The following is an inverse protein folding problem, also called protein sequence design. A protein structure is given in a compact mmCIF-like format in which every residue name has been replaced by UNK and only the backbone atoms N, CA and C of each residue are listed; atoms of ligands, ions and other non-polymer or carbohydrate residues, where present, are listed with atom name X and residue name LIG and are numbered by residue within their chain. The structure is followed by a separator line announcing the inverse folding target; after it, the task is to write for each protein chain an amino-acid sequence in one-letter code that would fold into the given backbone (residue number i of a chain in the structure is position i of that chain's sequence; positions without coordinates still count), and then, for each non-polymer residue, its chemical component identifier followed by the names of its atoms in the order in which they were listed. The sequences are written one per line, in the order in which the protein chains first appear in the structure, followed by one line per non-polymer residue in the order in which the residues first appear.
data_IF_175277779510
#
_entry.id   IF_175277779510
#
_cell.length_a   1.000
_cell.length_b   1.000
_cell.length_c   1.000
_cell.angle_alpha   90.00
_cell.angle_beta   90.00
_cell.angle_gamma   90.00
#
_symmetry.space_group_name_H-M   'P 1'
#
loop_
_entity.id
_entity.type
_entity.pdbx_description
1 polymer ?
#
# COMPACT_ATOMS: atom_id res chain seq x y z
N UNK A 1 18.18 -38.51 -75.05
CA UNK A 1 17.19 -37.62 -74.53
C UNK A 1 18.60 -36.27 -73.61
N UNK A 2 18.26 -35.13 -74.11
CA UNK A 2 19.76 -34.71 -73.36
C UNK A 2 18.95 -33.17 -72.95
N UNK A 3 18.08 -32.65 -73.11
CA UNK A 3 17.80 -31.48 -72.04
C UNK A 3 17.48 -31.83 -70.84
N UNK A 4 18.13 -31.19 -70.05
CA UNK A 4 17.76 -30.80 -68.50
C UNK A 4 16.75 -30.36 -68.34
N UNK A 5 15.72 -31.07 -66.78
CA UNK A 5 14.26 -30.90 -66.87
C UNK A 5 14.64 -29.17 -65.69
N UNK A 6 14.03 -28.56 -65.80
CA UNK A 6 13.29 -27.78 -65.16
C UNK A 6 12.07 -27.91 -63.90
N UNK A 7 12.27 -27.31 -63.13
CA UNK A 7 11.17 -28.01 -61.87
C UNK A 7 10.58 -26.84 -60.93
N UNK A 8 9.30 -26.73 -61.20
CA UNK A 8 8.19 -25.77 -60.39
C UNK A 8 7.75 -26.55 -59.09
N UNK A 9 7.78 -25.59 -58.15
CA UNK A 9 6.64 -25.95 -56.98
C UNK A 9 5.39 -25.41 -57.29
N UNK A 10 4.36 -25.89 -57.41
CA UNK A 10 3.16 -25.77 -57.15
C UNK A 10 1.70 -26.20 -56.32
N UNK A 11 0.80 -25.36 -56.11
CA UNK A 11 0.06 -25.31 -55.07
C UNK A 11 -1.22 -24.88 -55.28
N UNK A 12 -1.76 -26.11 -54.81
CA UNK A 12 -3.43 -25.45 -55.11
C UNK A 12 -4.20 -25.74 -53.70
N UNK A 13 -5.41 -25.03 -53.91
CA UNK A 13 -6.47 -25.36 -52.93
C UNK A 13 -6.73 -26.67 -52.24
N UNK A 14 -6.63 -26.93 -50.86
CA UNK A 14 -6.89 -28.83 -50.62
C UNK A 14 -8.28 -29.15 -51.10
N UNK A 15 -9.02 -28.57 -51.58
CA UNK A 15 -10.72 -28.71 -52.41
C UNK A 15 -10.47 -28.73 -53.74
N UNK A 16 -9.31 -28.39 -54.33
CA UNK A 16 -9.37 -27.93 -55.96
C UNK A 16 -8.05 -29.24 -56.18
N UNK A 17 -7.78 -28.96 -57.16
CA UNK A 17 -6.80 -29.83 -57.55
C UNK A 17 -5.36 -29.43 -58.53
N UNK A 18 -4.19 -30.16 -58.24
CA UNK A 18 -2.63 -29.94 -58.60
C UNK A 18 -2.40 -29.82 -59.78
N UNK A 19 -3.18 -30.11 -60.63
CA UNK A 19 -3.36 -29.68 -62.21
C UNK A 19 -3.94 -28.09 -62.45
N UNK A 20 -4.46 -27.98 -61.43
CA UNK A 20 -5.27 -26.48 -61.80
C UNK A 20 -4.63 -25.80 -60.59
N UNK A 21 -3.09 -25.43 -60.02
CA UNK A 21 -2.79 -24.52 -59.14
C UNK A 21 -2.79 -23.26 -59.60
N UNK A 22 -2.87 -22.61 -57.66
CA UNK A 22 -3.33 -21.25 -57.42
C UNK A 22 -1.84 -20.56 -57.99
N UNK A 23 -0.64 -21.61 -56.76
CA UNK A 23 0.43 -20.95 -56.95
C UNK A 23 1.51 -21.87 -57.99
N UNK A 24 2.32 -20.86 -58.58
CA UNK A 24 3.56 -21.47 -59.41
C UNK A 24 4.33 -20.77 -59.61
N UNK A 25 5.99 -21.38 -58.65
CA UNK A 25 7.14 -21.04 -58.36
C UNK A 25 7.95 -21.95 -59.21
N UNK A 26 9.50 -20.87 -60.03
CA UNK A 26 9.70 -21.81 -60.30
C UNK A 26 11.13 -22.06 -58.99
N UNK A 27 11.38 -23.36 -59.08
CA UNK A 27 12.48 -23.72 -58.03
C UNK A 27 14.08 -22.63 -58.34
N UNK A 28 14.97 -22.66 -57.47
CA UNK A 28 15.96 -21.87 -57.17
C UNK A 28 16.56 -22.33 -58.62
N UNK A 29 17.67 -21.35 -59.01
CA UNK A 29 18.89 -21.05 -59.87
C UNK A 29 17.45 -21.59 -61.08
N UNK A 30 16.65 -20.38 -61.48
CA UNK A 30 15.53 -20.49 -62.35
C UNK A 30 14.85 -22.05 -62.98
N UNK A 31 14.80 -22.69 -61.93
CA UNK A 31 14.01 -23.96 -62.15
C UNK A 31 14.93 -24.98 -62.29
N UNK A 32 16.12 -25.02 -62.07
CA UNK A 32 17.22 -25.77 -62.28
C UNK A 32 17.45 -26.50 -61.19
N UNK A 33 17.58 -26.16 -59.73
CA UNK A 33 17.76 -26.74 -58.96
C UNK A 33 16.43 -27.58 -58.34
N UNK A 34 16.87 -28.77 -57.44
CA UNK A 34 16.07 -29.59 -57.37
C UNK A 34 15.66 -29.34 -55.82
N UNK A 35 15.85 -28.08 -55.32
CA UNK A 35 15.11 -27.53 -54.19
C UNK A 35 14.84 -25.66 -54.44
N UNK A 36 14.10 -25.29 -53.65
CA UNK A 36 13.17 -24.06 -53.69
C UNK A 36 13.46 -23.26 -52.07
N UNK A 37 13.94 -22.16 -52.09
CA UNK A 37 14.40 -21.90 -50.95
C UNK A 37 13.20 -20.38 -51.45
N UNK A 38 12.16 -20.36 -50.32
CA UNK A 38 11.07 -18.78 -50.18
C UNK A 38 11.33 -18.16 -48.67
N UNK A 39 11.25 -17.03 -49.18
CA UNK A 39 11.24 -16.15 -47.68
C UNK A 39 9.60 -16.22 -47.08
N UNK A 40 9.42 -15.85 -45.83
CA UNK A 40 8.02 -15.96 -45.23
C UNK A 40 7.36 -14.60 -46.19
N UNK A 41 8.52 -13.72 -46.75
CA UNK A 41 7.65 -12.72 -47.35
C UNK A 41 7.10 -12.86 -48.60
N UNK A 42 7.93 -13.66 -49.47
CA UNK A 42 8.05 -14.17 -51.17
C UNK A 42 6.50 -15.03 -50.73
N UNK A 43 6.56 -16.12 -49.98
CA UNK A 43 5.32 -16.88 -49.81
C UNK A 43 3.93 -16.27 -49.22
N UNK A 44 3.89 -14.89 -48.55
CA UNK A 44 3.04 -14.32 -47.96
C UNK A 44 2.64 -13.24 -49.47
N UNK A 45 3.66 -13.10 -50.40
CA UNK A 45 3.08 -12.18 -51.35
C UNK A 45 2.36 -12.98 -52.39
N UNK A 46 2.81 -14.17 -52.70
CA UNK A 46 2.03 -15.12 -53.70
C UNK A 46 0.96 -15.69 -52.88
N UNK A 47 0.40 -15.86 -51.64
CA UNK A 47 -0.84 -15.80 -51.12
C UNK A 47 -1.43 -14.44 -51.45
N UNK A 48 -1.29 -13.78 -51.18
CA UNK A 48 -1.72 -12.25 -51.60
C UNK A 48 -2.51 -12.23 -52.59
N UNK A 49 -1.69 -12.25 -53.71
CA UNK A 49 -1.27 -12.17 -55.43
C UNK A 49 -3.19 -13.31 -55.58
N UNK A 50 -3.17 -14.09 -54.57
CA UNK A 50 -4.46 -14.93 -54.54
C UNK A 50 -5.70 -14.18 -54.33
N UNK A 51 -5.42 -13.09 -53.80
CA UNK A 51 -6.88 -12.58 -52.49
C UNK A 51 -7.12 -13.23 -51.44
N UNK A 52 -5.89 -14.32 -51.02
CA UNK A 52 -6.42 -14.85 -49.68
C UNK A 52 -6.19 -13.44 -48.52
N UNK A 53 -6.89 -13.21 -47.69
CA UNK A 53 -6.92 -12.43 -46.62
C UNK A 53 -6.00 -12.62 -45.56
N UNK A 54 -5.28 -11.84 -45.34
CA UNK A 54 -4.44 -11.54 -44.03
C UNK A 54 -4.77 -12.06 -42.79
N UNK A 55 -3.74 -13.26 -42.09
CA UNK A 55 -3.85 -13.97 -40.72
C UNK A 55 -4.71 -14.71 -41.11
N UNK A 56 -5.63 -15.24 -42.60
CA UNK A 56 -6.50 -16.49 -42.89
C UNK A 56 -5.28 -17.55 -43.10
N UNK A 57 -5.82 -18.68 -42.33
CA UNK A 57 -5.26 -20.19 -42.33
C UNK A 57 -5.89 -20.84 -43.71
N UNK A 58 -5.08 -20.96 -44.70
CA UNK A 58 -5.45 -21.74 -46.01
C UNK A 58 -4.87 -23.17 -45.99
N UNK A 59 -5.31 -24.27 -46.13
CA UNK A 59 -4.85 -25.32 -46.44
C UNK A 59 -5.31 -26.00 -48.21
N UNK A 60 -4.05 -25.64 -48.30
CA UNK A 60 -3.18 -26.33 -49.56
C UNK A 60 -2.73 -27.60 -49.99
N UNK A 61 -2.68 -28.13 -51.07
CA UNK A 61 -2.24 -29.34 -51.91
C UNK A 61 -1.14 -28.73 -52.68
N UNK A 62 0.09 -29.10 -52.63
CA UNK A 62 1.54 -29.10 -53.33
C UNK A 62 1.84 -30.61 -54.02
N UNK A 63 2.90 -30.16 -54.98
CA UNK A 63 4.04 -30.95 -55.99
C UNK A 63 4.51 -30.27 -56.43
N UNK A 64 5.52 -30.86 -56.79
CA UNK A 64 6.28 -30.65 -57.94
C UNK A 64 6.18 -31.14 -59.31
N UNK A 65 6.03 -29.82 -60.12
CA UNK A 65 6.22 -30.10 -62.03
C UNK A 65 7.57 -30.55 -62.50
N UNK A 66 7.78 -30.75 -62.77
CA UNK A 66 9.59 -31.33 -63.63
C UNK A 66 9.21 -31.67 -65.37
N UNK A 67 9.67 -30.72 -65.90
CA UNK A 67 9.52 -30.37 -67.26
C UNK A 67 10.96 -30.61 -68.48
N UNK A 68 10.82 -31.36 -69.17
CA UNK A 68 12.59 -30.76 -70.14
C UNK A 68 11.75 -30.49 -71.96
N UNK A 69 10.51 -29.89 -71.59
CA UNK A 69 9.99 -29.17 -72.72
C UNK A 69 9.03 -30.16 -74.15
N UNK A 70 9.38 -31.48 -73.94
CA UNK A 70 8.46 -32.58 -74.32
C UNK A 70 7.27 -33.06 -73.51
N UNK A 71 7.98 -33.13 -72.17
CA UNK A 71 7.10 -34.12 -71.29
C UNK A 71 7.17 -33.37 -70.16
N UNK A 72 5.87 -33.07 -69.32
CA UNK A 72 5.61 -32.86 -67.82
C UNK A 72 5.07 -33.71 -67.21
N UNK A 73 5.84 -34.21 -65.91
CA UNK A 73 5.65 -35.15 -65.04
C UNK A 73 5.49 -34.29 -63.76
N UNK A 74 4.28 -34.63 -62.82
CA UNK A 74 4.28 -33.88 -61.52
C UNK A 74 4.45 -35.53 -60.44
N UNK A 75 4.85 -34.50 -59.36
CA UNK A 75 5.41 -35.65 -58.15
C UNK A 75 3.81 -36.10 -57.58
N UNK A 76 3.16 -37.00 -56.99
CA UNK A 76 2.24 -38.17 -56.97
C UNK A 76 2.65 -39.08 -55.77
N UNK A 77 1.38 -38.69 -54.60
CA UNK A 77 0.31 -38.11 -53.91
C UNK A 77 0.95 -36.69 -54.03
N UNK A 78 -0.14 -35.44 -54.50
CA UNK A 78 0.34 -34.17 -53.65
C UNK A 78 0.45 -34.42 -52.14
N UNK A 79 1.01 -33.29 -51.65
CA UNK A 79 1.45 -33.30 -50.45
C UNK A 79 0.28 -32.06 -49.45
N UNK A 80 0.29 -32.55 -48.25
CA UNK A 80 -0.71 -31.36 -47.63
C UNK A 80 0.10 -30.30 -46.99
N UNK A 81 0.07 -28.94 -46.87
CA UNK A 81 0.50 -28.02 -46.04
C UNK A 81 -0.72 -26.99 -45.71
N UNK A 82 -0.44 -26.51 -44.94
CA UNK A 82 -1.01 -25.48 -43.91
C UNK A 82 -0.71 -24.25 -43.95
N UNK A 83 -0.99 -22.89 -44.13
CA UNK A 83 0.06 -21.92 -44.49
C UNK A 83 -1.37 -20.74 -43.91
N UNK A 84 -0.96 -20.09 -42.54
CA UNK A 84 -1.58 -18.44 -42.10
C UNK A 84 -0.73 -17.58 -42.60
N UNK A 85 -1.28 -16.75 -43.75
CA UNK A 85 -0.83 -15.33 -43.96
C UNK A 85 -0.39 -14.38 -43.17
N UNK A 86 0.58 -14.12 -43.19
CA UNK A 86 0.62 -12.66 -42.09
C UNK A 86 -0.36 -11.69 -42.32
N UNK A 87 -0.22 -11.68 -40.99
CA UNK A 87 -1.76 -10.15 -40.49
C UNK A 87 -0.83 -9.54 -40.16
N UNK A 88 -1.71 -8.77 -38.90
CA UNK A 88 -1.04 -7.48 -37.87
C UNK A 88 -0.45 -8.38 -36.95
N UNK A 89 0.51 -7.52 -36.32
CA UNK A 89 1.64 -8.15 -35.17
C UNK A 89 1.46 -6.73 -33.85
N UNK A 90 2.59 -7.18 -32.90
CA UNK A 90 2.95 -6.09 -32.03
C UNK A 90 4.48 -6.57 -31.66
N UNK A 91 5.05 -5.85 -32.07
CA UNK A 91 6.63 -5.77 -31.45
C UNK A 91 6.84 -6.11 -29.91
N UNK A 92 7.80 -6.87 -29.43
CA UNK A 92 8.43 -7.00 -27.64
C UNK A 92 8.58 -6.15 -27.18
N UNK A 93 7.98 -5.67 -25.64
CA UNK A 93 8.07 -4.32 -25.01
C UNK A 93 8.26 -4.76 -23.59
N UNK A 94 8.79 -4.04 -23.14
CA UNK A 94 9.63 -4.05 -21.42
C UNK A 94 8.26 -3.18 -20.57
N UNK A 95 8.34 -3.51 -19.09
CA UNK A 95 7.73 -2.80 -18.25
C UNK A 95 8.53 -1.89 -17.57
N UNK A 96 8.64 -0.54 -17.64
CA UNK A 96 9.40 0.39 -16.48
C UNK A 96 9.02 0.02 -15.75
N UNK A 97 8.08 0.88 -15.43
CA UNK A 97 7.38 1.10 -13.64
C UNK A 97 5.85 0.89 -13.73
N UNK A 98 5.01 0.52 -12.41
CA UNK A 98 6.39 0.33 -11.02
C UNK A 98 7.18 -1.27 -11.15
N UNK A 99 8.31 -1.41 -10.84
CA UNK A 99 9.15 -2.23 -10.51
C UNK A 99 8.37 -3.76 -9.63
N UNK A 100 8.62 -4.66 -10.07
CA UNK A 100 8.37 -5.81 -9.21
C UNK A 100 9.04 -5.75 -7.95
N UNK A 101 7.61 -5.92 -6.92
CA UNK A 101 8.22 -5.69 -5.37
C UNK A 101 7.06 -6.15 -5.11
N UNK A 102 7.88 -6.92 -3.53
CA UNK A 102 7.05 -7.56 -2.37
C UNK A 102 6.78 -6.47 -1.40
N UNK A 103 7.56 -5.37 -1.38
CA UNK A 103 7.14 -4.66 -0.29
C UNK A 103 6.04 -3.28 -0.84
N UNK A 104 4.85 -3.98 0.47
CA UNK A 104 3.91 -2.84 0.05
C UNK A 104 4.20 -1.67 -0.16
N UNK A 105 3.47 -0.68 -0.94
CA UNK A 105 3.35 0.81 -1.28
C UNK A 105 2.00 1.07 0.00
N UNK A 106 1.86 2.38 0.50
CA UNK A 106 1.41 3.23 1.05
C UNK A 106 0.63 4.15 -0.05
N UNK A 107 -0.42 3.48 0.09
CA UNK A 107 -1.45 5.24 -0.64
C UNK A 107 -2.50 5.27 0.34
N UNK A 108 -3.16 6.79 0.08
CA UNK A 108 -3.97 7.28 0.76
C UNK A 108 -5.23 7.11 0.10
N UNK A 109 -6.19 6.01 0.37
CA UNK A 109 -7.68 5.42 -0.59
C UNK A 109 -8.53 6.79 -0.53
N UNK A 110 -8.16 7.88 0.18
CA UNK A 110 -9.19 9.13 -0.22
C UNK A 110 -8.82 10.47 -1.35
N UNK A 111 -6.76 10.08 -1.36
CA UNK A 111 -6.36 10.78 -2.03
C UNK A 111 -6.73 10.83 -4.00
N UNK A 112 -7.43 12.02 -4.19
CA UNK A 112 -7.90 12.52 -5.56
C UNK A 112 -7.02 13.12 -6.94
N UNK A 113 -6.04 13.02 -6.01
CA UNK A 113 -4.10 14.30 -6.81
C UNK A 113 -3.09 13.29 -6.62
N UNK A 114 -3.28 12.23 -5.45
CA UNK A 114 -1.84 11.41 -5.70
C UNK A 114 -2.06 10.93 -6.99
N UNK A 115 -1.27 10.06 -7.64
CA UNK A 115 -1.26 8.99 -8.86
C UNK A 115 0.27 8.06 -8.70
N UNK A 116 -0.30 6.83 -9.15
CA UNK A 116 0.33 5.55 -9.22
C UNK A 116 0.88 5.80 -10.71
N UNK A 117 2.43 6.07 -11.28
CA UNK A 117 2.59 5.89 -12.37
C UNK A 117 2.88 4.64 -13.17
N UNK A 118 2.81 3.75 -14.25
CA UNK A 118 2.77 2.85 -15.13
C UNK A 118 3.46 4.01 -16.36
N UNK A 119 4.38 2.74 -16.87
CA UNK A 119 4.98 3.29 -17.56
C UNK A 119 5.87 1.59 -18.23
N UNK A 120 5.35 1.74 -19.44
CA UNK A 120 5.90 0.69 -20.44
C UNK A 120 7.10 1.00 -21.76
N UNK A 121 7.80 0.15 -22.53
CA UNK A 121 8.50 0.21 -23.57
C UNK A 121 7.04 0.57 -24.63
N UNK A 122 7.42 1.52 -25.51
CA UNK A 122 6.06 1.47 -26.82
C UNK A 122 6.68 0.48 -27.83
N UNK A 123 5.40 -0.42 -28.14
CA UNK A 123 5.74 -1.43 -28.90
C UNK A 123 4.97 -1.04 -30.73
N UNK A 124 5.76 -1.22 -31.60
CA UNK A 124 4.94 -1.18 -32.92
C UNK A 124 4.19 -2.46 -33.39
N UNK A 125 2.94 -1.95 -34.30
CA UNK A 125 2.16 -2.73 -34.98
C UNK A 125 3.22 -3.63 -35.96
N UNK A 126 2.36 -4.62 -36.44
CA UNK A 126 3.34 -5.18 -37.77
C UNK A 126 2.86 -5.13 -38.65
N UNK A 127 1.46 -4.30 -39.07
CA UNK A 127 1.20 -3.43 -40.23
C UNK A 127 1.22 -2.03 -39.60
N UNK A 128 1.84 -0.93 -40.44
CA UNK A 128 2.00 0.09 -40.29
C UNK A 128 1.13 1.37 -40.14
N UNK A 129 -0.08 0.96 -40.78
CA UNK A 129 -0.77 1.84 -40.81
C UNK A 129 -2.09 1.75 -39.02
N UNK A 130 -1.34 0.48 -38.96
CA UNK A 130 -2.46 0.20 -37.47
C UNK A 130 -1.79 0.75 -36.18
N UNK A 131 -2.49 1.64 -35.18
CA UNK A 131 -1.86 2.19 -33.91
C UNK A 131 -1.73 0.57 -33.16
N UNK A 132 -0.64 0.36 -32.31
CA UNK A 132 -0.73 -0.01 -31.24
C UNK A 132 -1.81 0.65 -29.71
N UNK A 133 -2.38 -0.08 -29.22
CA UNK A 133 -3.15 0.05 -28.02
C UNK A 133 -3.17 -0.43 -27.17
N UNK A 134 -3.01 0.18 -26.10
CA UNK A 134 -2.47 -0.75 -24.49
C UNK A 134 -4.07 -0.46 -23.38
N UNK A 135 -3.64 -1.94 -22.42
CA UNK A 135 -4.99 -1.58 -21.40
C UNK A 135 -4.04 -2.41 -20.59
N UNK A 136 -3.49 -1.65 -19.25
CA UNK A 136 -3.41 -2.42 -18.55
C UNK A 136 -3.98 -3.25 -17.46
N UNK A 137 -3.71 -4.38 -16.98
CA UNK A 137 -4.37 -5.66 -16.42
C UNK A 137 -3.65 -5.69 -15.01
N UNK A 138 -4.56 -5.80 -13.87
CA UNK A 138 -4.52 -6.59 -12.45
C UNK A 138 -5.24 -7.51 -12.46
N UNK A 139 -4.62 -8.78 -11.53
CA UNK A 139 -4.63 -9.69 -11.04
C UNK A 139 -3.97 -9.81 -9.44
N UNK A 140 -5.24 -10.55 -8.47
CA UNK A 140 -4.37 -11.03 -7.47
C UNK A 140 -3.06 -11.78 -7.42
N UNK A 141 -1.78 -11.97 -6.76
CA UNK A 141 -0.80 -12.58 -6.77
C UNK A 141 -0.96 -14.01 -7.33
N UNK A 142 -0.56 -14.92 -8.41
CA UNK A 142 -0.89 -15.70 -9.00
C UNK A 142 -2.42 -16.21 -9.65
N UNK A 143 -2.91 -15.21 -9.95
CA UNK A 143 -4.37 -14.78 -10.55
C UNK A 143 -4.07 -15.25 -12.15
N UNK A 144 -5.08 -15.20 -12.67
CA UNK A 144 -5.24 -15.37 -14.37
C UNK A 144 -5.88 -13.74 -15.10
N UNK A 145 -4.60 -13.63 -16.23
CA UNK A 145 -4.79 -12.00 -16.72
C UNK A 145 -6.13 -12.26 -17.52
N UNK A 146 -6.37 -13.79 -18.04
CA UNK A 146 -7.97 -14.00 -19.11
C UNK A 146 -9.02 -13.16 -18.06
N UNK A 147 -9.28 -13.39 -16.88
CA UNK A 147 -10.11 -12.69 -15.95
C UNK A 147 -9.65 -11.58 -14.84
N UNK A 148 -9.00 -10.46 -15.08
CA UNK A 148 -8.62 -9.49 -14.54
C UNK A 148 -9.65 -9.18 -13.52
N UNK A 149 -8.73 -8.67 -11.96
CA UNK A 149 -9.87 -7.87 -11.02
C UNK A 149 -10.34 -6.98 -11.37
N UNK A 150 -9.34 -5.85 -12.02
CA UNK A 150 -9.64 -4.49 -12.88
C UNK A 150 -8.52 -4.08 -14.31
N UNK A 151 -9.41 -3.75 -14.87
CA UNK A 151 -8.17 -2.79 -16.33
C UNK A 151 -8.29 -1.76 -16.42
N UNK A 152 -7.32 -0.75 -16.61
CA UNK A 152 -7.42 0.25 -17.30
C UNK A 152 -7.16 0.61 -18.72
N UNK A 153 -7.59 1.45 -19.35
CA UNK A 153 -7.20 2.09 -21.09
C UNK A 153 -5.88 2.87 -21.11
N UNK A 154 -4.83 2.49 -21.13
CA UNK A 154 -3.90 3.72 -21.51
C UNK A 154 -4.20 4.67 -21.47
N UNK A 155 -3.18 6.09 -21.42
CA UNK A 155 -3.55 7.77 -21.83
C UNK A 155 -3.89 7.67 -23.75
N UNK A 156 -4.17 8.83 -24.12
CA UNK A 156 -4.61 9.42 -25.52
C UNK A 156 -5.53 8.09 -25.52
N UNK A 157 -6.68 7.48 -25.03
CA UNK A 157 -7.58 6.46 -26.20
C UNK A 157 -6.69 5.09 -26.08
N UNK A 158 -5.40 4.92 -25.42
CA UNK A 158 -5.19 3.57 -25.29
C UNK A 158 -3.75 3.52 -25.84
N UNK A 159 -3.52 4.84 -26.59
CA UNK A 159 -1.91 5.16 -27.66
C UNK A 159 -0.83 5.06 -26.64
N UNK A 160 -1.11 5.61 -25.56
CA UNK A 160 0.39 6.27 -25.18
C UNK A 160 1.02 5.17 -24.30
N UNK A 161 2.10 5.15 -24.30
CA UNK A 161 2.90 3.76 -23.55
C UNK A 161 3.40 4.38 -22.00
N UNK A 162 2.20 5.51 -21.50
CA UNK A 162 2.23 5.17 -19.89
C UNK A 162 0.92 5.77 -19.44
N UNK A 163 0.36 5.59 -18.11
CA UNK A 163 -0.81 5.59 -17.80
C UNK A 163 -0.25 6.28 -15.90
N UNK A 164 -0.84 7.39 -15.67
CA UNK A 164 -1.34 7.88 -14.22
C UNK A 164 -2.72 7.46 -13.70
N UNK A 165 -2.73 6.41 -12.63
CA UNK A 165 -4.03 6.25 -11.94
C UNK A 165 -3.91 6.54 -11.17
N UNK A 166 -5.22 7.56 -10.17
CA UNK A 166 -5.53 7.83 -9.35
C UNK A 166 -5.19 6.85 -8.19
N UNK A 167 -4.46 7.58 -6.86
CA UNK A 167 -4.65 5.88 -5.66
C UNK A 167 -6.38 6.26 -4.80
N UNK A 168 -7.19 6.75 -5.36
CA UNK A 168 -8.45 6.98 -4.79
C UNK A 168 -9.09 5.66 -5.56
N UNK A 169 -9.13 5.98 -7.33
CA UNK A 169 -9.53 5.27 -7.86
C UNK A 169 -9.05 3.71 -7.77
N UNK A 170 -7.59 3.48 -7.79
CA UNK A 170 -7.60 2.14 -7.45
C UNK A 170 -7.85 1.16 -5.81
N UNK A 171 -8.42 2.17 -5.10
CA UNK A 171 -8.90 1.95 -3.98
C UNK A 171 -10.37 1.64 -3.80
N UNK A 172 -11.05 2.11 -4.64
CA UNK A 172 -12.34 2.27 -5.32
C UNK A 172 -12.41 0.49 -6.02
N UNK A 173 -11.45 0.50 -7.05
CA UNK A 173 -11.36 -0.77 -7.55
C UNK A 173 -10.97 -2.59 -6.73
N UNK A 174 -9.82 -1.81 -5.28
CA UNK A 174 -10.17 -3.30 -4.52
C UNK A 174 -10.99 -3.24 -4.00
N UNK A 175 -11.77 -2.54 -3.65
CA UNK A 175 -12.85 -2.62 -2.64
C UNK A 175 -14.45 -3.11 -3.36
N UNK A 176 -13.96 -2.56 -4.85
CA UNK A 176 -15.19 -3.23 -5.63
C UNK A 176 -14.64 -4.81 -6.02
N UNK A 177 -13.37 -5.19 -6.15
CA UNK A 177 -12.93 -6.56 -6.18
C UNK A 177 -12.89 -7.06 -4.46
N UNK A 178 -13.06 -6.89 -4.06
CA UNK A 178 -13.60 -7.65 -2.87
C UNK A 178 -13.14 -7.37 -1.40
N UNK A 179 -11.65 -6.70 -1.50
CA UNK A 179 -10.65 -6.14 -1.02
C UNK A 179 -11.05 -5.13 0.09
N UNK A 180 -11.69 -5.16 1.07
CA UNK A 180 -12.94 -4.24 1.77
C UNK A 180 -11.65 -3.63 2.95
N UNK A 181 -11.31 -4.48 3.72
CA UNK A 181 -9.96 -4.52 4.54
C UNK A 181 -8.88 -3.40 3.71
N UNK A 182 -9.12 -2.15 4.52
CA UNK A 182 -7.69 -1.14 4.07
C UNK A 182 -6.71 -1.55 4.35
N UNK A 183 -6.69 -1.66 5.99
CA UNK A 183 -5.18 -2.03 6.70
C UNK A 183 -4.50 -3.19 5.48
N UNK A 184 -5.17 -4.33 5.48
CA UNK A 184 -4.81 -5.37 5.32
C UNK A 184 -3.92 -5.06 3.54
N UNK A 185 -2.63 -5.65 3.71
CA UNK A 185 -1.82 -5.81 2.62
C UNK A 185 -2.50 -6.34 1.12
N UNK A 186 -2.76 -5.83 0.14
CA UNK A 186 -3.09 -6.82 -0.96
C UNK A 186 -2.02 -6.98 -1.97
N UNK A 187 -1.29 -7.99 -2.10
CA UNK A 187 -0.62 -8.71 -3.31
C UNK A 187 -1.56 -8.86 -4.73
N UNK A 188 -1.02 -7.84 -5.48
CA UNK A 188 -1.07 -7.85 -6.75
C UNK A 188 -0.12 -8.75 -7.73
N UNK A 189 -0.62 -8.52 -9.35
CA UNK A 189 0.42 -8.76 -10.57
C UNK A 189 -0.15 -7.85 -11.04
N UNK A 190 0.26 -7.25 -12.02
CA UNK A 190 0.00 -6.30 -13.17
C UNK A 190 0.88 -6.69 -14.34
N UNK A 191 0.34 -6.16 -15.41
CA UNK A 191 0.72 -6.53 -17.15
C UNK A 191 0.03 -5.83 -17.94
N UNK A 192 0.53 -5.50 -18.98
CA UNK A 192 0.09 -4.49 -19.98
C UNK A 192 -0.15 -5.39 -21.86
N UNK A 193 -1.77 -5.03 -21.72
CA UNK A 193 -1.64 -6.09 -23.28
C UNK A 193 -2.08 -4.92 -24.03
N UNK A 194 -1.26 -5.20 -25.34
CA UNK A 194 -0.83 -4.85 -26.52
C UNK A 194 -1.83 -5.16 -27.63
N UNK A 195 -2.53 -4.13 -28.00
CA UNK A 195 -3.24 -4.64 -29.41
C UNK A 195 -3.03 -4.10 -30.68
N UNK A 196 -2.85 -4.94 -31.48
CA UNK A 196 -2.79 -3.92 -32.93
C UNK A 196 -3.46 -4.97 -33.97
N UNK A 197 -4.66 -3.98 -34.62
CA UNK A 197 -5.74 -4.90 -35.38
C UNK A 197 -6.58 -5.88 -34.24
N UNK A 198 -6.62 -7.00 -35.08
CA UNK A 198 -7.10 -8.11 -34.00
C UNK A 198 -6.26 -8.70 -33.37
N UNK A 199 -4.75 -8.68 -33.50
CA UNK A 199 -3.68 -9.43 -32.58
C UNK A 199 -3.25 -8.59 -31.82
N UNK A 200 -3.22 -9.74 -30.16
CA UNK A 200 -3.13 -9.45 -28.95
C UNK A 200 -2.16 -9.78 -28.15
N UNK A 201 -1.06 -9.09 -27.97
CA UNK A 201 0.26 -9.32 -26.85
C UNK A 201 0.47 -8.73 -25.88
N UNK A 202 0.54 -9.77 -24.37
CA UNK A 202 0.50 -9.26 -23.37
C UNK A 202 2.41 -8.74 -23.55
N UNK A 203 2.53 -8.06 -22.70
CA UNK A 203 3.73 -8.01 -22.57
C UNK A 203 4.99 -8.78 -21.89
N UNK A 204 6.09 -8.94 -22.13
CA UNK A 204 6.75 -10.61 -21.79
C UNK A 204 7.02 -10.60 -20.15
N UNK A 205 7.07 -9.51 -19.54
CA UNK A 205 7.12 -10.01 -18.04
C UNK A 205 5.66 -9.33 -17.15
N UNK A 206 5.65 -9.89 -16.36
CA UNK A 206 4.71 -9.49 -14.87
C UNK A 206 5.41 -8.89 -14.06
N UNK A 207 5.02 -7.55 -13.46
CA UNK A 207 5.48 -7.45 -11.96
C UNK A 207 4.19 -7.40 -10.70
N UNK A 208 4.69 -8.28 -9.83
CA UNK A 208 4.07 -7.97 -8.75
C UNK A 208 4.05 -6.46 -8.32
N UNK A 209 3.03 -5.95 -7.37
CA UNK A 209 2.69 -4.99 -6.56
C UNK A 209 2.05 -5.18 -5.40
N UNK A 210 2.44 -4.59 -4.22
CA UNK A 210 1.75 -4.89 -2.55
C UNK A 210 1.09 -3.43 -2.30
N UNK A 211 -0.06 -3.51 -2.71
CA UNK A 211 -0.61 -2.63 -1.88
C UNK A 211 -1.32 -2.13 -0.41
N UNK A 212 -1.01 -1.54 0.58
CA UNK A 212 -1.86 -0.97 1.68
C UNK A 212 -2.43 0.30 1.84
N UNK A 213 -3.62 0.42 1.67
CA UNK A 213 -4.68 1.60 1.94
C UNK A 213 -4.52 2.62 3.49
N UNK A 214 -4.00 3.47 3.50
CA UNK A 214 -4.15 4.19 4.83
C UNK A 214 -4.44 5.60 4.49
N UNK A 215 -5.27 5.70 5.28
CA UNK A 215 -5.69 7.15 5.91
C UNK A 215 -4.91 7.90 7.24
N UNK A 216 -4.41 8.52 6.53
CA UNK A 216 -3.52 9.64 7.64
C UNK A 216 -4.44 10.81 8.06
N UNK A 217 -4.26 11.04 9.45
CA UNK A 217 -4.42 12.26 9.35
C UNK A 217 -3.31 13.25 10.44
N UNK A 218 -2.95 14.22 10.52
CA UNK A 218 -2.30 15.00 11.43
C UNK A 218 -2.65 16.66 12.05
N UNK A 219 -2.07 16.42 13.36
CA UNK A 219 -2.32 17.58 14.28
C UNK A 219 -1.55 19.10 13.62
N UNK A 220 -1.80 19.98 13.54
CA UNK A 220 -1.14 21.01 13.39
C UNK A 220 -1.95 22.36 13.92
N UNK A 221 -1.44 23.07 14.20
CA UNK A 221 -1.78 24.32 15.17
C UNK A 221 -0.87 25.19 16.21
N UNK A 222 -0.49 26.20 15.89
CA UNK A 222 0.08 27.33 17.01
C UNK A 222 -0.06 26.68 18.31
N UNK A 223 -1.45 26.25 18.99
CA UNK A 223 -1.46 25.87 20.22
C UNK A 223 -0.43 24.16 20.36
N UNK A 224 -0.43 23.81 19.26
CA UNK A 224 0.69 22.26 19.32
C UNK A 224 1.86 22.51 19.01
N UNK A 225 2.68 21.51 19.47
CA UNK A 225 4.14 21.49 19.74
C UNK A 225 4.77 21.66 18.07
N UNK A 226 3.87 21.13 16.66
CA UNK A 226 4.23 21.70 15.54
C UNK A 226 4.18 23.10 14.76
N UNK A 227 3.60 23.95 15.59
CA UNK A 227 2.92 25.24 15.39
C UNK A 227 2.34 25.15 14.28
N UNK A 228 2.37 26.06 13.39
CA UNK A 228 1.32 26.40 11.54
C UNK A 228 2.27 26.22 10.97
N UNK A 229 3.21 24.96 11.04
CA UNK A 229 4.37 24.34 9.88
C UNK A 229 3.60 22.95 9.49
N UNK A 230 3.02 22.92 8.37
CA UNK A 230 2.08 21.66 7.87
C UNK A 230 3.36 20.49 7.90
N UNK A 231 4.86 20.59 7.27
CA UNK A 231 5.70 19.77 7.27
C UNK A 231 5.85 19.15 8.55
N UNK A 232 5.65 19.79 9.51
CA UNK A 232 5.72 19.56 11.11
C UNK A 232 4.91 18.52 12.02
N UNK A 233 3.33 18.49 11.11
CA UNK A 233 2.29 18.28 11.75
C UNK A 233 2.41 16.99 12.27
N UNK A 234 2.00 16.57 13.50
CA UNK A 234 1.81 15.43 14.07
C UNK A 234 0.79 14.08 13.59
N UNK A 235 1.61 13.35 13.15
CA UNK A 235 0.67 12.21 12.71
C UNK A 235 -0.36 11.39 13.64
N UNK A 236 -1.58 11.18 13.60
CA UNK A 236 -2.03 11.25 14.96
C UNK A 236 -2.42 9.50 14.42
N UNK A 237 -2.72 8.40 15.95
CA UNK A 237 -2.99 7.37 16.38
C UNK A 237 -4.14 7.08 15.60
N UNK A 238 -4.45 5.56 13.96
CA UNK A 238 -5.43 5.39 14.15
C UNK A 238 -6.00 4.68 15.31
N UNK A 239 -7.78 5.23 15.40
CA UNK A 239 -8.28 4.53 16.32
C UNK A 239 -8.54 3.32 16.30
N UNK A 240 -8.49 2.02 16.61
CA UNK A 240 -8.50 0.25 16.34
C UNK A 240 -10.10 0.14 16.05
N UNK A 241 -11.21 0.72 17.39
CA UNK A 241 -12.33 0.36 17.65
C UNK A 241 -13.16 1.55 16.20
N UNK A 242 -13.02 2.61 16.09
CA UNK A 242 -13.67 3.03 15.37
C UNK A 242 -13.02 3.78 14.06
N UNK A 243 -12.44 2.86 12.59
CA UNK A 243 -12.33 2.78 11.94
C UNK A 243 -12.59 4.17 10.95
N UNK A 244 -11.82 5.15 10.70
CA UNK A 244 -11.74 6.54 10.29
C UNK A 244 -11.76 7.71 11.25
N UNK A 245 -11.49 7.10 12.57
CA UNK A 245 -11.08 8.01 13.61
C UNK A 245 -9.69 7.47 13.90
N UNK A 246 -8.98 9.12 14.56
CA UNK A 246 -7.62 9.21 14.65
C UNK A 246 -7.57 10.21 15.92
N UNK A 247 -6.38 9.60 16.68
CA UNK A 247 -6.89 10.31 17.82
C UNK A 247 -5.12 10.56 18.20
N UNK A 248 -4.60 11.50 19.56
CA UNK A 248 -3.46 11.28 19.88
C UNK A 248 -3.34 12.22 21.35
N UNK A 249 -2.61 11.67 22.35
CA UNK A 249 -2.47 12.44 23.43
C UNK A 249 -1.30 13.65 23.39
N UNK A 250 -1.55 14.95 23.51
CA UNK A 250 -0.66 15.90 23.40
C UNK A 250 -0.77 16.88 24.45
N UNK A 251 0.15 17.47 24.54
CA UNK A 251 0.28 18.80 25.30
C UNK A 251 -0.03 20.31 24.65
N UNK A 252 -1.04 20.56 25.17
CA UNK A 252 -1.93 21.52 24.29
C UNK A 252 -1.71 22.91 25.30
N UNK A 253 -1.05 23.75 24.06
CA UNK A 253 -0.58 25.37 24.83
C UNK A 253 -1.96 26.82 24.47
N UNK A 254 -2.70 26.64 25.44
CA UNK A 254 -4.21 27.53 24.97
C UNK A 254 -3.34 28.86 24.80
N UNK A 255 -4.38 29.49 23.70
CA UNK A 255 -3.65 31.13 23.46
C UNK A 255 -2.99 31.55 22.26
N UNK A 256 -2.04 30.78 21.80
CA UNK A 256 -1.28 30.80 20.31
C UNK A 256 -2.30 30.38 19.06
N UNK A 257 -3.41 30.92 19.14
CA UNK A 257 -4.23 30.30 17.87
C UNK A 257 -5.03 29.53 17.41
N UNK A 258 -4.68 27.88 18.13
CA UNK A 258 -5.46 26.87 18.04
C UNK A 258 -4.92 26.22 16.90
N UNK A 259 -5.47 25.08 16.38
CA UNK A 259 -5.10 23.84 15.78
C UNK A 259 -6.00 23.21 14.60
N UNK A 260 -5.74 22.95 13.33
CA UNK A 260 -6.37 22.44 12.54
C UNK A 260 -6.12 21.05 12.56
N UNK A 261 -6.86 19.99 11.54
CA UNK A 261 -6.40 18.46 11.00
C UNK A 261 -5.73 18.95 9.51
N UNK A 262 -4.55 18.07 9.26
CA UNK A 262 -4.85 17.81 7.84
C UNK A 262 -4.47 16.10 7.61
N UNK A 263 -4.87 16.07 6.21
CA UNK A 263 -4.75 14.33 5.23
C UNK A 263 -3.36 14.42 4.95
N UNK A 264 -2.41 15.26 4.97
CA UNK A 264 -1.05 15.32 4.25
C UNK A 264 0.10 16.64 5.33
N UNK A 265 1.06 16.33 5.32
CA UNK A 265 1.91 16.81 6.18
C UNK A 265 2.40 18.62 4.90
N UNK A 266 1.48 19.23 4.49
CA UNK A 266 1.24 20.27 3.64
C UNK A 266 0.19 20.90 3.72
N UNK A 267 0.02 22.09 3.21
CA UNK A 267 -1.33 23.49 3.33
C UNK A 267 -2.02 22.70 1.82
N UNK A 268 -3.45 22.89 2.14
CA UNK A 268 -4.50 22.68 0.30
C UNK A 268 -3.80 23.85 -0.67
N UNK A 269 -4.10 23.38 -1.69
CA UNK A 269 -3.29 24.21 -2.60
C UNK A 269 -1.72 24.15 -3.43
N UNK A 270 -0.99 23.00 -2.17
CA UNK A 270 -0.32 22.54 -2.51
C UNK A 270 0.29 21.26 -3.55
N UNK A 271 1.68 20.94 -3.70
CA UNK A 271 1.13 19.63 -5.01
C UNK A 271 1.03 18.29 -4.64
N UNK A 272 0.40 17.95 -2.62
CA UNK A 272 0.09 16.95 -2.39
C UNK A 272 -1.29 16.86 -2.42
N UNK A 273 -2.26 18.10 -2.93
CA UNK A 273 -3.27 18.44 -2.76
C UNK A 273 -3.99 18.27 -1.53
N UNK A 274 -3.13 18.47 -0.47
CA UNK A 274 -3.95 18.73 0.89
C UNK A 274 -5.57 19.13 1.02
N UNK A 275 -6.09 18.47 2.18
CA UNK A 275 -7.18 19.06 2.66
C UNK A 275 -6.87 19.65 4.46
N UNK A 276 -7.88 20.35 4.86
CA UNK A 276 -7.73 20.73 6.36
C UNK A 276 -8.80 21.16 6.73
N UNK A 277 -8.54 20.59 8.09
CA UNK A 277 -10.38 20.06 9.00
C UNK A 277 -9.84 21.47 10.29
N UNK A 278 -10.87 22.31 10.24
CA UNK A 278 -11.05 23.07 11.51
C UNK A 278 -12.39 23.18 12.08
N UNK A 279 -12.72 23.95 13.31
CA UNK A 279 -13.91 23.75 13.54
C UNK A 279 -15.33 24.45 12.89
N UNK A 280 -16.30 23.78 12.48
CA UNK A 280 -17.39 24.75 11.65
C UNK A 280 -17.81 25.93 12.39
N UNK A 281 -17.56 26.62 12.08
CA UNK A 281 -17.70 28.00 12.55
C UNK A 281 -19.22 28.59 13.55
N UNK A 282 -18.78 28.63 15.04
CA UNK A 282 -19.91 28.61 15.76
C UNK A 282 -20.61 27.01 16.33
N UNK A 283 -19.87 25.80 15.69
CA UNK A 283 -20.35 25.24 16.17
C UNK A 283 -19.40 23.97 16.99
N UNK A 284 -18.68 24.18 17.76
CA UNK A 284 -17.71 23.63 18.60
C UNK A 284 -18.10 21.58 19.02
N UNK A 285 -16.75 21.15 18.37
CA UNK A 285 -16.93 19.75 18.36
C UNK A 285 -17.71 19.31 16.29
N UNK A 286 -17.94 20.34 16.09
CA UNK A 286 -18.30 20.04 14.57
C UNK A 286 -16.96 20.48 13.58
N UNK A 287 -16.23 19.39 12.39
CA UNK A 287 -15.39 20.11 11.85
C UNK A 287 -16.18 20.47 10.69
N UNK A 288 -15.51 21.02 9.27
CA UNK A 288 -15.82 21.64 8.41
C UNK A 288 -14.58 21.10 7.44
N UNK A 289 -14.17 21.27 6.05
CA UNK A 289 -13.44 21.50 4.98
C UNK A 289 -13.88 22.83 4.42
N UNK A 290 -12.97 23.47 3.99
CA UNK A 290 -13.46 24.79 3.55
C UNK A 290 -14.45 25.77 4.51
N UNK A 291 -13.76 26.67 4.49
CA UNK A 291 -14.22 27.77 5.64
C UNK A 291 -14.39 27.53 6.88
N UNK A 292 -13.43 26.73 7.39
CA UNK A 292 -13.44 25.87 9.04
C UNK A 292 -12.44 27.30 9.49
N UNK A 293 -12.80 27.54 10.92
CA UNK A 293 -12.15 28.37 11.83
C UNK A 293 -11.14 27.46 12.60
N UNK A 294 -10.14 27.61 13.01
CA UNK A 294 -9.10 27.15 14.10
C UNK A 294 -9.83 26.45 15.15
N UNK A 295 -9.65 25.54 15.24
CA UNK A 295 -10.22 25.26 16.65
C UNK A 295 -9.34 25.68 17.89
N UNK A 296 -10.11 26.34 18.67
CA UNK A 296 -9.57 27.52 19.85
C UNK A 296 -10.60 26.83 21.04
N UNK A 297 -10.09 27.46 22.36
CA UNK A 297 -10.90 28.04 23.24
C UNK A 297 -11.46 26.64 23.61
N UNK A 298 -10.66 25.26 23.78
CA UNK A 298 -11.21 24.17 24.53
C UNK A 298 -10.66 23.90 25.71
N UNK A 299 -10.24 25.22 26.21
CA UNK A 299 -9.71 25.13 27.41
C UNK A 299 -8.44 25.82 28.15
N UNK A 300 -7.52 25.45 29.33
CA UNK A 300 -6.64 26.03 29.73
C UNK A 300 -5.50 24.98 28.88
N UNK A 301 -4.38 25.71 29.11
CA UNK A 301 -3.06 24.84 29.14
C UNK A 301 -2.81 23.38 29.23
N UNK A 302 -2.67 22.33 28.92
CA UNK A 302 -2.60 20.86 29.40
C UNK A 302 -2.68 20.32 28.32
N UNK A 303 -2.37 18.52 28.88
CA UNK A 303 -2.24 17.37 27.93
C UNK A 303 -3.93 17.14 27.66
N UNK A 304 -3.94 16.66 26.76
CA UNK A 304 -5.28 16.35 25.83
C UNK A 304 -5.00 15.60 25.12
N UNK A 305 -6.18 14.37 25.06
CA UNK A 305 -6.96 13.40 23.86
C UNK A 305 -7.28 14.30 23.26
N UNK A 306 -6.59 14.29 21.95
CA UNK A 306 -7.52 15.24 20.84
C UNK A 306 -7.59 13.38 19.76
N UNK A 307 -9.14 13.92 19.46
CA UNK A 307 -9.67 13.05 18.75
C UNK A 307 -10.15 13.46 17.14
N UNK A 308 -10.13 13.07 15.80
CA UNK A 308 -10.91 13.75 14.74
C UNK A 308 -12.09 11.95 14.44
N UNK A 309 -13.12 12.42 13.88
CA UNK A 309 -13.52 11.48 13.79
C UNK A 309 -13.78 12.28 12.15
N UNK A 310 -13.65 11.70 11.49
CA UNK A 310 -13.04 12.11 9.63
C UNK A 310 -14.80 11.82 9.00
N UNK A 311 -15.24 10.62 9.46
CA UNK A 311 -16.17 9.72 8.50
C UNK A 311 -18.00 11.01 9.27
N UNK A 312 -17.70 11.57 10.46
CA UNK A 312 -18.38 12.34 11.06
C UNK A 312 -18.43 13.59 11.24
N UNK A 313 -17.13 14.01 10.73
CA UNK A 313 -16.65 15.64 10.76
C UNK A 313 -17.30 16.00 12.42
N UNK A 314 -16.71 15.24 13.30
CA UNK A 314 -16.29 15.40 14.05
C UNK A 314 -15.29 15.49 14.90
N UNK A 315 -14.90 16.41 15.87
CA UNK A 315 -13.73 16.00 16.55
C UNK A 315 -13.96 16.30 18.57
N UNK A 316 -12.86 15.47 19.09
CA UNK A 316 -12.97 16.24 20.44
C UNK A 316 -11.77 16.29 21.05
N UNK A 317 -11.76 17.22 22.18
CA UNK A 317 -10.54 17.57 22.75
C UNK A 317 -10.33 17.83 24.29
N UNK A 318 -10.02 16.56 24.76
CA UNK A 318 -10.49 15.99 26.38
C UNK A 318 -9.81 16.08 27.41
N UNK A 319 -9.29 17.30 28.26
CA UNK A 319 -8.63 17.46 28.86
C UNK A 319 -8.77 16.39 30.09
N UNK A 320 -9.82 15.62 30.33
CA UNK A 320 -9.89 14.58 31.03
C UNK A 320 -9.95 13.64 30.58
N UNK A 321 -9.04 13.14 29.47
CA UNK A 321 -8.63 12.17 28.71
C UNK A 321 -7.40 12.14 28.41
N UNK A 322 -6.61 13.18 28.97
CA UNK A 322 -5.03 13.75 28.69
C UNK A 322 -4.40 13.07 29.28
N UNK A 323 -4.46 11.87 29.85
CA UNK A 323 -3.97 11.67 30.64
C UNK A 323 -3.88 9.63 30.54
N UNK A 324 -3.09 8.92 31.16
CA UNK A 324 -2.99 7.75 31.29
C UNK A 324 -2.40 7.04 32.58
N UNK A 325 -3.56 5.26 33.52
CA UNK A 325 -3.31 5.36 34.35
C UNK A 325 -3.37 3.81 34.48
N UNK A 326 -2.61 2.86 35.28
CA UNK A 326 -3.21 1.83 35.45
C UNK A 326 -4.05 1.33 35.91
N UNK A 327 -4.90 0.00 35.71
CA UNK A 327 -6.28 -0.32 36.70
C UNK A 327 -6.16 -2.03 36.61
N UNK A 328 -6.77 -2.57 37.49
CA UNK A 328 -7.00 -4.16 37.38
C UNK A 328 -7.13 -4.74 39.04
N UNK A 329 -7.23 -5.81 39.01
CA UNK A 329 -6.98 -6.58 40.63
C UNK A 329 -5.04 -6.43 40.66
N UNK A 330 -4.46 -6.17 39.93
CA UNK A 330 -3.12 -5.98 40.10
C UNK A 330 -2.89 -4.74 40.54
N UNK A 331 -3.49 -3.73 40.82
CA UNK A 331 -3.54 -2.36 41.42
C UNK A 331 -4.34 -2.49 42.26
N UNK A 332 -3.79 -0.63 42.98
CA UNK A 332 -4.50 -0.32 44.52
C UNK A 332 -5.90 -0.30 43.95
N UNK A 333 -6.03 0.28 43.31
CA UNK A 333 -7.47 0.81 42.52
C UNK A 333 -8.66 -0.62 42.50
N UNK A 334 -8.14 -1.70 41.77
CA UNK A 334 -9.01 -2.94 41.47
C UNK A 334 -9.39 -2.40 40.24
N UNK A 335 -10.42 -3.09 39.80
CA UNK A 335 -11.49 -3.22 38.76
C UNK A 335 -12.15 -1.52 38.07
N UNK A 336 -11.96 -0.79 39.49
CA UNK A 336 -12.73 0.66 38.74
C UNK A 336 -11.35 2.08 38.85
N UNK A 337 -12.43 2.16 37.31
CA UNK A 337 -11.53 3.20 37.29
C UNK A 337 -12.19 4.60 37.92
N UNK A 338 -12.96 4.71 38.01
CA UNK A 338 -13.67 5.84 38.94
C UNK A 338 -12.24 6.63 40.18
N UNK A 339 -11.87 5.31 40.45
CA UNK A 339 -10.62 5.51 42.22
C UNK A 339 -9.45 5.30 41.62
N UNK A 340 -9.20 5.71 40.47
CA UNK A 340 -7.80 5.34 39.86
C UNK A 340 -6.97 6.92 39.98
N UNK A 341 -7.47 8.12 39.40
CA UNK A 341 -7.09 9.64 39.49
C UNK A 341 -7.26 10.13 40.49
N UNK A 342 -6.11 11.22 40.39
CA UNK A 342 -4.80 10.70 40.49
C UNK A 342 -4.03 10.00 40.93
N UNK A 343 -3.61 9.02 41.79
CA UNK A 343 -3.25 8.31 42.55
C UNK A 343 -2.57 7.23 41.90
N UNK A 344 -3.21 6.88 40.74
CA UNK A 344 -2.38 6.23 40.14
C UNK A 344 -1.85 6.60 38.68
N UNK A 345 -1.93 8.06 38.76
CA UNK A 345 -1.71 8.82 36.75
C UNK A 345 -0.03 8.36 36.93
N UNK A 346 -0.25 7.70 35.46
CA UNK A 346 1.17 8.28 34.72
C UNK A 346 1.38 9.60 34.45
N UNK A 347 2.67 10.11 34.61
CA UNK A 347 3.25 11.41 33.91
C UNK A 347 3.02 11.47 32.57
N UNK A 348 2.80 12.51 31.63
CA UNK A 348 3.35 12.57 30.43
C UNK A 348 4.07 12.96 29.98
N UNK A 349 5.31 12.79 29.21
CA UNK A 349 6.57 12.37 29.02
C UNK A 349 6.88 13.12 27.97
N UNK A 350 6.10 13.34 26.29
CA UNK A 350 6.07 13.55 25.51
C UNK A 350 4.76 12.99 24.74
N UNK A 351 4.43 13.83 23.62
CA UNK A 351 3.63 13.65 22.66
C UNK A 351 2.98 11.78 22.51
N UNK A 352 2.51 11.44 22.81
CA UNK A 352 1.94 9.60 23.06
C UNK A 352 3.46 9.02 23.80
N UNK A 353 3.57 9.53 24.65
CA UNK A 353 3.91 9.30 25.50
C UNK A 353 3.79 9.26 27.29
N UNK A 354 4.11 8.18 28.04
CA UNK A 354 3.82 8.24 29.55
C UNK A 354 4.34 7.60 30.33
N UNK A 355 4.81 7.59 31.40
CA UNK A 355 5.46 7.21 32.41
C UNK A 355 4.93 7.01 33.64
N UNK A 356 4.95 5.80 34.53
CA UNK A 356 4.98 6.28 36.13
C UNK A 356 5.48 5.42 36.64
N UNK A 357 5.30 5.22 38.20
CA UNK A 357 5.56 4.43 39.14
C UNK A 357 4.13 3.80 39.80
N UNK A 358 4.23 2.28 39.77
CA UNK A 358 2.84 1.68 40.31
C UNK A 358 2.78 0.83 40.69
N UNK A 359 2.70 0.56 42.17
CA UNK A 359 2.80 -0.64 42.66
C UNK A 359 1.74 -1.96 42.19
N UNK A 360 2.56 -3.26 41.43
CA UNK A 360 1.77 -4.23 41.16
C UNK A 360 1.77 -4.96 41.81
N UNK A 361 0.59 -6.22 42.11
CA UNK A 361 1.11 -7.39 43.06
C UNK A 361 0.99 -8.52 41.90
N UNK A 362 1.78 -9.65 42.56
CA UNK A 362 2.23 -10.88 41.70
C UNK A 362 1.18 -11.55 41.45
N UNK A 363 1.51 -11.76 40.08
CA UNK A 363 0.13 -13.24 39.17
C UNK A 363 -1.02 -12.01 39.15
N UNK A 364 -1.22 -11.00 39.08
CA UNK A 364 -2.66 -10.14 38.68
C UNK A 364 -2.28 -9.55 38.12
N UNK A 365 -4.40 -9.71 37.28
CA UNK A 365 -4.11 -9.19 35.81
C UNK A 365 -4.26 -7.69 36.15
N UNK A 366 -4.06 -6.45 34.76
CA UNK A 366 -4.35 -5.31 34.95
C UNK A 366 -4.49 -4.50 33.35
N UNK A 367 -4.45 -3.49 33.25
CA UNK A 367 -4.46 -2.49 32.15
C UNK A 367 -4.54 -1.16 31.57
N UNK A 368 -4.05 -0.57 31.02
CA UNK A 368 -3.62 0.99 30.88
C UNK A 368 -5.40 1.26 30.67
N UNK A 369 -5.48 2.59 31.21
CA UNK A 369 -6.74 3.41 30.77
C UNK A 369 -6.41 4.90 31.03
N UNK A 370 -7.20 5.67 30.07
CA UNK A 370 -7.16 7.12 29.97
C UNK A 370 -7.96 7.86 30.50
N UNK A 371 -9.15 7.51 30.92
CA UNK A 371 -10.69 8.03 31.93
C UNK A 371 -10.79 7.37 33.08
N UNK A 372 -11.84 8.04 33.43
CA UNK A 372 -12.29 7.62 34.64
C UNK A 372 -13.90 6.48 34.60
N UNK A 373 -13.94 6.22 33.56
CA UNK A 373 -14.96 4.95 33.17
C UNK A 373 -14.32 3.85 31.96
N UNK A 374 -14.96 2.95 32.04
CA UNK A 374 -15.12 1.68 31.25
C UNK A 374 -15.99 2.88 29.42
N UNK A 375 -14.74 3.07 28.50
CA UNK A 375 -15.23 3.62 27.12
C UNK A 375 -16.04 2.78 26.24
N UNK A 376 -15.57 1.41 26.58
CA UNK A 376 -16.49 0.49 25.13
C UNK A 376 -16.58 1.04 24.35
N UNK A 377 -15.50 1.24 23.43
CA UNK A 377 -15.59 1.45 21.36
C UNK A 377 -16.43 2.75 21.41
N UNK A 378 -16.72 3.84 22.43
CA UNK A 378 -17.19 5.18 22.10
C UNK A 378 -15.66 6.21 21.65
N UNK A 379 -16.01 6.68 20.49
CA UNK A 379 -14.78 7.31 20.17
C UNK A 379 -14.39 8.79 21.28
N UNK A 380 -15.58 9.20 22.25
CA UNK A 380 -15.60 10.28 23.25
C UNK A 380 -15.19 9.78 24.25
N UNK A 381 -15.79 8.01 24.61
CA UNK A 381 -15.31 7.60 25.83
C UNK A 381 -13.99 7.02 26.19
N UNK A 382 -13.89 6.72 27.20
CA UNK A 382 -12.15 6.42 27.87
C UNK A 382 -11.57 5.25 27.00
N UNK A 383 -10.48 4.90 26.57
CA UNK A 383 -9.53 4.31 26.06
C UNK A 383 -8.84 3.47 26.42
N UNK A 384 -8.96 2.34 26.77
CA UNK A 384 -8.30 1.17 27.23
C UNK A 384 -7.33 0.26 26.69
N UNK A 385 -6.31 -0.28 26.93
CA UNK A 385 -5.47 -0.63 26.25
C UNK A 385 -4.90 -1.95 27.16
N UNK A 386 -4.63 -3.03 26.45
CA UNK A 386 -4.39 -4.46 26.96
C UNK A 386 -2.92 -5.14 26.57
N UNK A 387 -2.69 -6.26 26.65
CA UNK A 387 -1.45 -6.90 25.91
C UNK A 387 -2.10 -7.58 24.89
N UNK A 388 -1.00 -7.16 23.38
CA UNK A 388 -1.20 -7.81 22.20
C UNK A 388 -0.18 -9.15 21.98
N UNK A 389 -0.61 -9.54 20.75
CA UNK A 389 -0.07 -10.83 20.44
C UNK A 389 1.13 -11.21 21.06
N UNK A 390 2.60 -9.67 20.72
CA UNK A 390 4.02 -10.13 21.18
C UNK A 390 4.20 -9.28 22.12
N UNK A 391 5.29 -9.91 22.65
CA UNK A 391 5.88 -9.13 24.02
C UNK A 391 6.43 -7.78 23.89
N UNK A 392 5.62 -7.03 24.62
CA UNK A 392 5.70 -5.31 24.97
C UNK A 392 4.98 -4.62 23.73
N UNK A 393 4.05 -4.96 23.35
CA UNK A 393 3.08 -5.07 22.19
C UNK A 393 1.52 -4.78 23.10
N UNK A 394 1.05 -3.77 22.48
CA UNK A 394 -0.34 -3.10 23.42
C UNK A 394 -1.37 -2.97 22.36
N UNK A 395 -2.41 -3.35 22.23
CA UNK A 395 -3.69 -3.05 21.59
C UNK A 395 -4.82 -1.96 22.35
N UNK A 396 -5.18 -1.54 21.74
CA UNK A 396 -6.87 -0.60 21.95
C UNK A 396 -7.82 -1.12 21.78
N UNK A 397 -8.17 -2.48 21.22
CA UNK A 397 -9.46 -3.39 20.74
C UNK A 397 -8.70 -4.95 20.95
N UNK A 398 -10.09 -5.89 21.06
CA UNK A 398 -9.89 -6.85 20.86
C UNK A 398 -8.66 -7.75 21.62
N UNK A 399 -8.18 -6.82 22.67
CA UNK A 399 -6.69 -6.86 23.81
C UNK A 399 -6.73 -8.00 25.03
N UNK A 400 -6.36 -8.69 25.26
CA UNK A 400 -6.41 -9.26 26.56
C UNK A 400 -5.78 -8.44 27.95
N UNK A 401 -6.15 -8.79 29.13
CA UNK A 401 -5.17 -7.81 30.17
C UNK A 401 -3.97 -8.29 30.25
N UNK A 402 -3.25 -7.22 30.39
CA UNK A 402 -1.43 -7.90 30.69
C UNK A 402 -1.36 -8.74 31.62
N UNK A 403 -0.49 -9.75 31.58
CA UNK A 403 -0.04 -10.24 32.40
C UNK A 403 0.61 -10.21 33.61
N UNK A 404 0.44 -10.77 34.74
CA UNK A 404 0.82 -10.29 35.98
C UNK A 404 2.34 -9.88 36.00
N UNK A 405 2.76 -8.92 36.91
CA UNK A 405 4.15 -9.50 37.30
C UNK A 405 4.31 -10.37 38.09
N UNK A 406 6.11 -11.25 38.49
CA UNK A 406 6.25 -11.92 38.91
C UNK A 406 6.72 -11.94 40.58
N UNK A 407 7.01 -10.47 40.70
CA UNK A 407 6.83 -9.96 42.42
C UNK A 407 6.03 -8.81 42.42
N UNK A 408 5.51 -8.56 43.65
CA UNK A 408 4.50 -7.89 44.20
C UNK A 408 5.79 -6.44 44.36
N UNK A 409 5.15 -4.93 43.58
CA UNK A 409 6.72 -4.49 44.20
C UNK A 409 5.89 -2.95 43.06
N UNK A 410 6.92 -1.91 43.61
CA UNK A 410 6.55 -0.58 42.89
C UNK A 410 7.54 -1.25 40.85
N UNK A 411 6.67 -0.72 40.40
CA UNK A 411 7.32 -1.19 38.70
C UNK A 411 6.96 0.07 37.95
N UNK A 412 7.88 0.35 37.35
CA UNK A 412 7.59 1.85 36.26
C UNK A 412 7.08 0.90 34.91
N UNK A 413 6.11 1.43 34.59
CA UNK A 413 4.98 1.43 33.75
C UNK A 413 5.34 2.48 32.64
N UNK A 414 5.70 2.25 31.68
CA UNK A 414 5.56 3.24 30.00
C UNK A 414 4.46 2.66 28.84
N UNK A 415 3.76 3.69 29.09
CA UNK A 415 2.88 3.70 28.02
C UNK A 415 3.55 4.36 26.50
N UNK A 416 3.67 4.02 25.29
CA UNK A 416 4.35 4.27 24.44
C UNK A 416 3.53 4.34 22.97
N UNK A 417 3.08 5.42 22.77
CA UNK A 417 2.02 5.02 21.46
C UNK A 417 2.94 5.94 19.92
N UNK A 418 3.95 6.39 20.70
CA UNK A 418 5.26 7.38 19.55
C UNK A 418 5.36 6.83 18.51
N UNK A 419 5.90 5.07 18.12
CA UNK A 419 5.28 4.21 16.80
C UNK A 419 3.81 3.91 16.92
N UNK A 420 2.84 5.34 16.55
CA UNK A 420 1.47 5.29 16.08
C UNK A 420 1.35 3.77 15.77
N UNK A 421 1.64 2.81 14.46
CA UNK A 421 1.36 1.81 14.21
C UNK A 421 1.51 0.52 14.61
N UNK A 422 2.49 0.38 16.02
CA UNK A 422 2.74 -0.36 16.91
C UNK A 422 3.20 -0.10 17.93
N UNK A 423 1.98 0.17 18.84
CA UNK A 423 1.37 0.88 20.35
C UNK A 423 2.20 -0.56 21.35
N UNK A 424 3.27 0.27 21.68
CA UNK A 424 4.40 -0.46 22.57
C UNK A 424 3.96 -0.36 24.59
N UNK A 425 4.29 -0.68 25.27
CA UNK A 425 4.33 -0.80 26.57
C UNK A 425 5.78 -1.72 27.17
N UNK A 426 6.49 -0.70 28.48
CA UNK A 426 7.19 -1.49 29.71
C UNK A 426 7.05 -1.37 30.20
N UNK A 427 6.98 -2.89 31.19
CA UNK A 427 7.08 -2.92 32.21
C UNK A 427 8.20 -3.20 33.17
N UNK A 428 8.74 -2.78 34.01
CA UNK A 428 10.68 -3.10 34.82
C UNK A 428 10.18 -2.45 36.32
N UNK A 429 10.95 -3.27 37.18
CA UNK A 429 11.12 -2.64 38.32
C UNK A 429 11.15 -0.62 38.97
N UNK A 430 10.54 -0.67 39.38
CA UNK A 430 10.43 0.77 39.66
C UNK A 430 11.51 0.98 40.75
N UNK A 431 12.84 1.87 40.19
CA UNK A 431 13.82 2.67 41.06
C UNK A 431 13.93 4.02 40.94
N UNK A 432 14.22 4.29 41.93
CA UNK A 432 14.44 6.04 41.83
C UNK A 432 15.89 5.90 42.82
N UNK A 433 16.63 7.06 42.02
CA UNK A 433 18.11 7.03 42.80
C UNK A 433 18.15 8.76 43.13
N UNK A 434 18.93 9.15 44.20
CA UNK A 434 19.68 10.23 43.78
C UNK A 434 20.88 10.65 43.15
N UNK A 435 21.03 11.40 42.57
CA UNK A 435 21.95 12.06 41.56
C UNK A 435 22.03 12.94 41.59
N UNK A 436 23.66 13.45 41.16
CA UNK A 436 24.33 14.93 41.54
C UNK A 436 25.82 15.20 42.27
N UNK A 437 26.44 16.14 41.96
CA UNK A 437 27.83 16.30 42.37
C UNK A 437 28.17 15.60 43.76
N UNK A 438 27.29 16.01 45.01
CA UNK A 438 27.71 15.81 46.14
C UNK A 438 26.70 14.26 46.25
N UNK A 439 26.28 13.23 45.28
CA UNK A 439 25.60 11.97 45.45
C UNK A 439 27.47 11.00 45.07
N UNK A 440 27.51 10.09 46.08
CA UNK A 440 28.05 8.78 45.67
C UNK A 440 27.48 8.27 44.55
N UNK A 441 28.62 8.60 43.37
CA UNK A 441 28.26 8.33 41.85
C UNK A 441 27.95 9.29 41.06
N UNK A 442 27.81 10.33 41.37
CA UNK A 442 27.80 11.57 40.65
C UNK A 442 26.48 11.80 39.61
N UNK A 443 26.91 12.36 38.73
CA UNK A 443 26.02 12.78 37.54
C UNK A 443 25.74 11.51 36.86
N UNK A 444 26.73 10.55 36.88
CA UNK A 444 26.72 9.35 35.49
C UNK A 444 25.55 8.09 36.25
N UNK A 445 24.84 8.17 35.24
CA UNK A 445 23.03 8.08 35.58
C UNK A 445 23.09 6.27 34.41
N UNK A 446 24.16 6.08 34.09
CA UNK A 446 24.09 4.85 33.77
C UNK A 446 23.69 3.74 34.40
N UNK A 447 23.26 2.66 33.53
CA UNK A 447 22.60 1.60 34.17
C UNK A 447 23.72 0.87 34.65
N UNK A 448 24.75 0.80 34.52
CA UNK A 448 25.94 0.09 34.95
C UNK A 448 26.87 0.77 36.62
N UNK A 449 26.55 2.00 36.71
CA UNK A 449 26.55 2.83 38.21
C UNK A 449 25.62 2.91 39.22
N UNK A 450 26.35 1.51 39.83
CA UNK A 450 26.27 0.74 41.25
C UNK A 450 26.39 1.88 42.65
N UNK A 451 27.27 2.26 42.35
CA UNK A 451 27.47 3.60 43.35
C UNK A 451 25.80 4.57 43.72
N UNK A 452 25.12 4.91 42.95
CA UNK A 452 23.87 6.11 43.08
C UNK A 452 23.50 5.03 44.27
N UNK A 453 22.42 6.08 45.15
CA UNK A 453 21.90 5.62 46.23
C UNK A 453 19.91 5.34 45.88
N UNK A 454 20.03 4.16 45.85
CA UNK A 454 18.45 3.96 45.68
C UNK A 454 17.66 4.20 46.79
N UNK A 455 16.73 4.96 46.46
CA UNK A 455 15.78 5.54 47.13
C UNK A 455 14.43 4.80 47.15
N UNK A 456 14.19 4.41 48.56
CA UNK A 456 13.06 3.93 48.75
C UNK A 456 11.80 4.56 48.88
N UNK A 457 10.58 3.74 48.53
CA UNK A 457 9.43 4.47 48.34
C UNK A 457 8.55 4.58 49.54
N UNK A 458 8.30 5.34 49.97
CA UNK A 458 7.28 5.35 51.62
C UNK A 458 5.81 5.74 51.22
N UNK A 459 5.28 5.76 49.69
CA UNK A 459 4.22 6.03 49.27
C UNK A 459 3.69 6.99 48.98
N UNK A 460 2.56 7.61 48.92
CA UNK A 460 2.27 9.23 48.16
C UNK A 460 3.32 9.76 47.46
N UNK A 461 3.77 9.24 46.90
CA UNK A 461 4.97 10.16 46.22
C UNK A 461 6.44 10.67 47.05
N UNK A 462 6.41 10.05 48.54
CA UNK A 462 7.12 10.00 49.47
C UNK A 462 8.52 9.28 49.27
N UNK A 463 10.13 9.74 48.74
CA UNK A 463 10.88 8.97 48.52
C UNK A 463 11.93 9.36 49.82
N UNK A 464 12.61 8.64 50.03
CA UNK A 464 13.59 8.59 51.09
C UNK A 464 14.84 7.77 51.17
N UNK A 465 16.23 8.30 51.41
CA UNK A 465 17.51 7.72 51.35
C UNK A 465 17.74 8.58 52.33
N UNK A 466 18.72 7.55 53.41
CA UNK A 466 19.93 8.14 54.14
C UNK A 466 21.74 7.88 53.05
N UNK A 467 22.21 8.98 53.07
CA UNK A 467 23.28 8.31 52.11
C UNK A 467 24.48 9.58 52.90
N UNK A 468 25.73 9.42 52.65
CA UNK A 468 26.87 10.41 52.87
C UNK A 468 26.60 11.54 51.65
N UNK A 469 27.10 12.83 51.88
CA UNK A 469 27.29 13.22 50.50
C UNK A 469 28.82 13.78 50.35
N UNK A 470 29.47 13.55 48.89
CA UNK A 470 30.88 14.11 48.80
C UNK A 470 31.19 15.54 48.49
#
# INVERSE_FOLDING_TARGET
VSTAPIYKFVAALKTGSIDAPIIELASDNNGTATALTLTHKQLDDALKAKAIADGVKTDLIWAVKATNGDVTVTTSPALAIAITRMGDGVSNFLLYGPVSSNTPMVINPNSTTDFMNFKWQKSFAGVATNATKYVIKFVAKGGDFSSPLFTYTSANSGLDSALAIGYKDISDKLTTAGFTDQATPVALQWTVEATSGNFKKTADYVNDLVITREVKMFLVGGDTPAGWTAESAIQMIPDASNPGTFYLYVKLNAGNGGFKFLNQQQWPGGSLNAADWGMKPGSPGDAVVDGESNIENYGVSGVYRVTFDQKNLKYHVQADHGRMAAVGSGTVAGWDPPSIFPSQALGFVNTNKFLGLVTLKAGEEWKLIDGNAWGNGTIAGSRDYGKGVTAGSMLEANESNFAGVTTTGLKRIIWDGTDIKNLKYSVTDGSVFLVGNATAGGWDNSATNNALPAMTYEGNGKWTVTTNLT
#
